data_IF_751005745243
#
_entry.id   IF_751005745243
#
_cell.length_a   1.000
_cell.length_b   1.000
_cell.length_c   1.000
_cell.angle_alpha   90.00
_cell.angle_beta   90.00
_cell.angle_gamma   90.00
#
_symmetry.space_group_name_H-M   'P 1'
#
loop_
_entity.id
_entity.type
_entity.pdbx_description
1 polymer ?
#
# COMPACT_ATOMS: atom_id res chain seq x y z
N UNK A 1 -9.71 10.79 -18.66
CA UNK A 1 -10.91 9.90 -18.42
C UNK A 1 -11.27 10.40 -17.11
N UNK A 2 -12.53 10.14 -16.33
CA UNK A 2 -13.19 10.44 -15.06
C UNK A 2 -13.08 9.44 -14.59
N UNK A 3 -13.23 9.62 -12.82
CA UNK A 3 -12.84 8.35 -11.19
C UNK A 3 -14.31 7.92 -11.58
N UNK A 4 -14.36 6.85 -11.49
CA UNK A 4 -15.84 6.46 -10.90
C UNK A 4 -16.69 7.05 -10.26
N UNK A 5 -17.53 7.28 -10.41
CA UNK A 5 -18.75 8.37 -9.71
C UNK A 5 -18.82 8.13 -8.34
N UNK A 6 -18.86 7.02 -7.81
CA UNK A 6 -18.84 6.39 -6.46
C UNK A 6 -17.69 6.22 -5.76
N UNK A 7 -16.26 6.54 -6.04
CA UNK A 7 -14.95 7.04 -5.70
C UNK A 7 -14.94 8.76 -5.55
N UNK A 8 -15.35 9.76 -6.62
CA UNK A 8 -15.76 10.95 -6.67
C UNK A 8 -16.08 11.13 -5.28
N UNK A 9 -16.97 10.90 -5.35
CA UNK A 9 -18.23 11.42 -4.03
C UNK A 9 -17.18 10.63 -2.70
N UNK A 10 -16.42 9.59 -2.70
CA UNK A 10 -16.13 9.21 -1.81
C UNK A 10 -14.58 10.39 -1.31
N UNK A 11 -14.05 10.55 -2.44
CA UNK A 11 -12.87 11.86 -2.21
C UNK A 11 -13.29 13.30 -1.65
N UNK A 12 -14.60 13.14 -2.06
CA UNK A 12 -15.51 14.69 -1.88
C UNK A 12 -15.33 14.59 -0.20
N UNK A 13 -15.92 13.62 0.20
CA UNK A 13 -16.26 13.58 1.57
C UNK A 13 -14.65 13.25 2.20
N UNK A 14 -13.82 12.78 2.05
CA UNK A 14 -12.63 12.40 2.06
C UNK A 14 -11.56 14.02 2.66
N UNK A 15 -11.45 14.55 1.62
CA UNK A 15 -10.95 15.49 1.02
C UNK A 15 -11.40 16.76 1.73
N UNK A 16 -12.93 16.92 1.96
CA UNK A 16 -13.86 17.80 2.27
C UNK A 16 -13.70 18.98 1.36
N UNK A 17 -13.50 18.55 -0.10
CA UNK A 17 -13.76 19.25 -1.22
C UNK A 17 -13.56 18.23 -2.60
N UNK A 18 -14.30 18.63 -3.68
CA UNK A 18 -14.50 17.63 -4.49
C UNK A 18 -13.19 17.83 -5.63
N UNK A 19 -12.92 16.79 -6.03
CA UNK A 19 -11.74 16.63 -7.03
C UNK A 19 -11.88 17.48 -8.25
N UNK A 20 -10.91 18.43 -8.32
CA UNK A 20 -10.90 19.55 -9.57
C UNK A 20 -10.38 18.88 -10.84
N UNK A 21 -9.25 18.41 -10.49
CA UNK A 21 -8.39 18.02 -11.78
C UNK A 21 -7.66 16.48 -11.15
N UNK A 22 -7.41 15.70 -12.47
CA UNK A 22 -7.59 14.34 -12.74
C UNK A 22 -6.76 13.62 -13.65
N UNK A 23 -5.40 13.13 -13.22
CA UNK A 23 -4.65 12.67 -13.89
C UNK A 23 -4.16 11.64 -14.17
N UNK A 24 -4.50 10.61 -14.76
CA UNK A 24 -4.03 9.20 -14.76
C UNK A 24 -2.67 8.93 -14.54
N UNK A 25 -2.07 8.61 -14.00
CA UNK A 25 -0.43 8.16 -13.71
C UNK A 25 -0.19 6.88 -13.81
N UNK A 26 1.17 6.48 -14.26
CA UNK A 26 1.41 4.80 -14.57
C UNK A 26 2.10 4.55 -13.42
N UNK A 27 1.64 3.25 -12.43
CA UNK A 27 2.41 3.14 -11.37
C UNK A 27 1.98 1.74 -10.31
N UNK A 28 0.97 0.89 -11.37
CA UNK A 28 0.51 -0.43 -10.36
C UNK A 28 0.54 -1.49 -11.71
N UNK A 29 0.60 -2.82 -11.24
CA UNK A 29 0.12 -3.62 -12.46
C UNK A 29 -1.34 -4.11 -11.97
N UNK A 30 -1.70 -3.78 -10.61
CA UNK A 30 -2.92 -3.97 -10.19
C UNK A 30 -4.16 -3.28 -10.65
N UNK A 31 -3.73 -2.14 -9.53
CA UNK A 31 -4.41 -0.95 -9.17
C UNK A 31 -4.15 0.08 -10.45
N UNK A 32 -5.78 1.06 -10.43
CA UNK A 32 -5.67 2.36 -11.15
C UNK A 32 -5.12 3.06 -9.90
N UNK A 33 -4.11 4.54 -10.41
CA UNK A 33 -3.68 5.15 -9.93
C UNK A 33 -3.85 6.72 -10.50
N UNK A 34 -4.32 7.33 -10.18
CA UNK A 34 -4.30 9.23 -10.38
C UNK A 34 -3.69 10.29 -9.41
N UNK A 35 -3.16 11.27 -10.33
CA UNK A 35 -2.40 12.81 -9.43
C UNK A 35 -4.17 13.33 -9.43
N UNK A 36 -4.42 13.77 -8.22
CA UNK A 36 -6.06 14.59 -7.82
C UNK A 36 -5.36 15.70 -6.98
N UNK A 37 -6.08 16.73 -7.94
CA UNK A 37 -6.07 17.73 -7.39
C UNK A 37 -7.41 18.59 -6.54
N UNK A 38 -7.12 18.62 -5.48
CA UNK A 38 -8.51 19.45 -4.95
C UNK A 38 -8.04 20.49 -3.49
N UNK A 39 -9.18 21.25 -3.71
CA UNK A 39 -9.05 22.20 -2.51
C UNK A 39 -8.43 21.31 -0.88
N UNK A 40 -6.79 21.99 -0.80
CA UNK A 40 -6.06 21.53 0.35
C UNK A 40 -4.62 20.96 -0.30
N UNK A 41 -4.64 20.79 -1.72
CA UNK A 41 -3.55 20.17 -2.15
C UNK A 41 -3.52 19.19 -3.45
N UNK A 42 -2.86 18.45 -3.72
CA UNK A 42 -2.68 17.59 -4.52
C UNK A 42 -2.17 16.43 -3.69
N UNK A 43 -3.01 15.27 -3.78
CA UNK A 43 -2.94 13.77 -3.94
C UNK A 43 -2.57 12.64 -4.79
N UNK A 44 -1.70 11.47 -4.41
CA UNK A 44 -2.20 10.52 -4.95
C UNK A 44 -3.25 9.49 -3.99
N UNK A 45 -4.20 9.07 -5.49
CA UNK A 45 -4.84 8.16 -5.17
C UNK A 45 -4.96 6.90 -6.18
N UNK A 46 -4.84 5.84 -5.33
CA UNK A 46 -5.27 4.23 -5.84
C UNK A 46 -6.57 3.74 -5.70
N UNK A 47 -6.79 3.24 -6.71
CA UNK A 47 -7.91 2.14 -6.50
C UNK A 47 -8.39 0.96 -7.66
N UNK A 48 -8.97 -0.06 -6.73
CA UNK A 48 -8.86 -1.35 -7.32
C UNK A 48 -10.68 -1.84 -7.65
N UNK A 49 -11.11 -2.22 -8.20
CA UNK A 49 -12.42 -2.65 -8.58
C UNK A 49 -12.80 -3.76 -8.36
N UNK A 50 -11.80 -4.69 -8.74
CA UNK A 50 -12.11 -5.88 -7.77
C UNK A 50 -10.85 -6.60 -6.85
N UNK A 51 -10.39 -6.11 -5.42
CA UNK A 51 -9.25 -6.14 -4.93
C UNK A 51 -9.62 -7.36 -4.37
N UNK A 52 -8.14 -7.92 -4.18
CA UNK A 52 -8.39 -9.98 -3.42
C UNK A 52 -9.13 -9.94 -2.57
N UNK A 53 -10.46 -10.88 -2.36
CA UNK A 53 -11.36 -10.51 -1.07
C UNK A 53 -10.45 -11.27 0.25
N UNK A 54 -10.23 -10.11 1.42
CA UNK A 54 -9.45 -11.00 2.49
C UNK A 54 -10.46 -11.88 3.21
N UNK A 55 -9.86 -12.94 3.36
CA UNK A 55 -9.84 -14.08 4.65
C UNK A 55 -10.37 -13.79 5.80
N UNK A 56 -11.64 -14.05 6.56
CA UNK A 56 -11.77 -13.53 8.09
C UNK A 56 -10.37 -13.39 8.88
N UNK A 57 -10.81 -11.86 8.97
CA UNK A 57 -9.96 -11.34 10.19
C UNK A 57 -8.91 -10.67 9.86
N UNK A 58 -8.19 -10.78 8.09
CA UNK A 58 -7.50 -10.41 7.38
C UNK A 58 -8.26 -8.75 6.56
N UNK A 59 -7.23 -7.50 7.31
CA UNK A 59 -7.42 -6.24 6.59
C UNK A 59 -7.85 -6.18 5.13
N UNK A 60 -8.32 -5.46 4.57
CA UNK A 60 -8.34 -4.82 3.19
C UNK A 60 -6.90 -4.33 2.58
N UNK A 61 -6.98 -5.04 0.84
CA UNK A 61 -5.60 -4.47 0.47
C UNK A 61 -5.24 -2.88 1.04
N UNK A 62 -5.80 -2.00 1.19
CA UNK A 62 -5.44 -0.67 1.41
C UNK A 62 -5.45 -0.53 2.57
N UNK A 63 -6.33 -1.04 3.23
CA UNK A 63 -6.34 -1.18 4.96
C UNK A 63 -4.81 -1.45 5.58
N UNK A 64 -4.26 -2.77 4.62
CA UNK A 64 -3.23 -3.08 4.87
C UNK A 64 -1.89 -2.55 3.89
N UNK A 65 -2.18 -1.49 3.27
CA UNK A 65 -1.09 -0.56 2.59
C UNK A 65 -1.13 0.56 3.48
N UNK A 66 -2.73 0.95 4.08
CA UNK A 66 -2.19 2.17 5.13
C UNK A 66 -1.55 2.09 6.34
N UNK A 67 -1.56 0.68 7.07
CA UNK A 67 -1.07 0.49 7.86
C UNK A 67 0.31 0.24 7.73
N UNK A 68 0.86 0.00 6.90
CA UNK A 68 2.48 -0.52 6.45
C UNK A 68 3.12 0.54 6.30
N UNK A 69 2.12 2.04 5.62
CA UNK A 69 2.94 3.07 5.44
C UNK A 69 2.94 4.25 6.81
N UNK A 70 1.69 3.88 7.68
CA UNK A 70 1.78 4.31 8.85
C UNK A 70 2.97 3.82 9.25
N UNK A 71 3.33 2.23 9.81
CA UNK A 71 4.50 1.65 10.53
C UNK A 71 5.59 2.32 10.01
N UNK A 72 6.25 2.26 8.65
CA UNK A 72 7.16 2.99 8.05
C UNK A 72 7.21 4.47 8.40
N UNK A 73 6.36 5.56 8.58
CA UNK A 73 6.27 6.71 8.63
C UNK A 73 6.87 6.61 10.20
N UNK A 74 6.30 5.76 11.35
CA UNK A 74 6.73 6.06 12.59
C UNK A 74 8.29 5.78 12.94
N UNK A 75 9.01 5.55 11.99
CA UNK A 75 10.44 4.90 12.36
C UNK A 75 10.89 6.49 12.06
N UNK A 76 10.78 7.29 11.20
CA UNK A 76 11.15 8.44 10.77
C UNK A 76 12.32 8.47 10.21
N UNK A 77 12.69 7.82 9.19
CA UNK A 77 13.79 6.98 8.64
C UNK A 77 14.09 7.42 7.07
N UNK A 78 13.00 7.19 6.62
CA UNK A 78 12.60 7.52 4.93
C UNK A 78 11.51 8.48 5.08
N UNK A 79 11.45 9.46 3.80
CA UNK A 79 10.27 10.21 3.28
C UNK A 79 9.26 8.69 2.99
N UNK A 80 7.99 8.91 3.75
CA UNK A 80 7.00 8.19 3.55
C UNK A 80 5.96 9.29 2.95
N UNK A 81 4.81 8.57 1.98
CA UNK A 81 3.89 9.53 1.63
C UNK A 81 2.90 9.28 3.35
N UNK A 82 1.98 10.72 3.69
CA UNK A 82 0.99 10.42 4.32
C UNK A 82 -0.23 9.66 3.79
N UNK A 83 -0.78 9.10 4.66
CA UNK A 83 -2.16 8.40 4.08
C UNK A 83 -2.98 9.63 5.26
N UNK A 84 -4.33 9.91 3.56
CA UNK A 84 -5.50 10.31 4.32
C UNK A 84 -6.75 9.87 4.62
N UNK A 85 -6.56 8.69 3.95
CA UNK A 85 -7.33 7.73 3.98
C UNK A 85 -7.96 6.75 3.25
N UNK A 86 -8.77 5.36 3.29
CA UNK A 86 -9.00 4.26 2.98
C UNK A 86 -10.51 4.21 2.92
N UNK A 87 -10.93 3.51 1.70
CA UNK A 87 -12.35 3.11 1.81
C UNK A 87 -12.22 1.62 1.19
N UNK A 88 -13.14 0.68 1.52
CA UNK A 88 -13.37 -0.51 1.57
C UNK A 88 -14.44 -0.57 -0.15
N UNK A 89 -14.58 -1.35 -0.87
CA UNK A 89 -15.42 -1.14 -2.20
C UNK A 89 -17.30 -1.25 -0.94
N UNK A 90 -17.75 -0.20 -1.50
CA UNK A 90 -19.44 0.08 -1.31
C UNK A 90 -19.87 1.17 -2.12
N UNK A 91 -20.98 0.56 -2.28
CA UNK A 91 -22.19 0.57 -3.58
C UNK A 91 -21.50 0.50 -4.67
N UNK A 92 -21.19 1.72 -5.44
CA UNK A 92 -20.67 2.06 -6.55
C UNK A 92 -19.66 2.63 -6.15
N UNK A 93 -18.59 2.69 -5.27
CA UNK A 93 -17.06 3.22 -4.73
C UNK A 93 -16.31 1.82 -4.87
N UNK A 94 -15.34 1.85 -5.78
CA UNK A 94 -14.59 0.81 -5.60
C UNK A 94 -13.32 1.05 -4.31
N UNK A 95 -12.84 -0.23 -3.58
CA UNK A 95 -11.44 -0.20 -2.63
C UNK A 95 -10.57 0.84 -3.50
N UNK A 96 -9.70 2.00 -2.34
CA UNK A 96 -9.40 3.07 -2.75
C UNK A 96 -8.46 3.53 -1.66
N UNK A 97 -7.54 3.87 -1.70
CA UNK A 97 -6.37 4.60 -0.88
C UNK A 97 -6.24 6.33 -1.33
N UNK A 98 -6.23 7.20 -0.54
CA UNK A 98 -5.91 8.75 -1.33
C UNK A 98 -4.39 9.04 -0.06
N UNK A 99 -3.55 9.51 -0.44
CA UNK A 99 -2.48 9.80 0.14
C UNK A 99 -1.34 11.12 -0.24
N UNK A 100 -0.68 11.30 0.10
CA UNK A 100 -0.18 12.16 -0.10
C UNK A 100 0.76 12.53 -1.64
N UNK A 101 0.58 13.58 -2.75
CA UNK A 101 1.48 13.61 -3.22
C UNK A 101 2.80 13.71 -3.13
N UNK A 102 3.88 12.91 -3.51
CA UNK A 102 5.27 13.79 -3.38
C UNK A 102 6.08 13.81 -4.87
N UNK A 103 6.41 15.09 -5.25
CA UNK A 103 6.84 15.22 -6.16
C UNK A 103 8.25 14.85 -6.55
N UNK A 104 8.05 14.17 -7.93
CA UNK A 104 9.35 13.24 -8.49
C UNK A 104 10.42 14.43 -7.96
N UNK A 105 11.59 13.97 -7.48
CA UNK A 105 13.14 14.77 -6.87
C UNK A 105 14.11 14.38 -7.94
N UNK A 106 15.13 14.80 -8.02
CA UNK A 106 16.29 14.42 -9.36
C UNK A 106 17.06 12.77 -8.78
N UNK A 107 17.00 12.14 -9.86
CA UNK A 107 17.66 11.00 -9.72
C UNK A 107 19.24 11.69 -10.27
N UNK A 108 20.10 11.84 -8.36
CA UNK A 108 20.98 12.08 -7.79
C UNK A 108 21.81 10.90 -7.27
N UNK A 109 23.09 11.00 -6.96
CA UNK A 109 24.04 9.81 -6.62
C UNK A 109 24.11 10.75 -4.68
N UNK A 110 23.70 11.85 -4.59
CA UNK A 110 23.42 12.52 -2.97
C UNK A 110 21.92 12.06 -3.07
N UNK A 111 21.07 12.06 -3.89
CA UNK A 111 19.43 11.29 -3.61
C UNK A 111 19.42 9.93 -3.45
N UNK A 112 20.35 8.63 -4.08
CA UNK A 112 20.80 7.78 -3.59
C UNK A 112 21.66 7.12 -2.36
N UNK A 113 22.88 7.84 -1.76
CA UNK A 113 23.35 7.44 -0.83
C UNK A 113 22.62 8.18 0.60
N UNK A 114 21.61 9.43 -0.12
CA UNK A 114 20.67 9.72 1.32
C UNK A 114 19.73 8.70 1.96
N UNK A 115 18.67 8.24 0.66
CA UNK A 115 17.85 6.59 0.53
C UNK A 115 18.84 5.46 1.36
N UNK A 116 19.53 5.28 0.93
CA UNK A 116 20.51 4.23 1.82
C UNK A 116 20.80 4.41 2.83
N UNK A 117 21.07 5.48 3.33
CA UNK A 117 21.63 5.93 4.71
C UNK A 117 19.92 5.81 5.67
N UNK A 118 19.07 6.16 5.03
CA UNK A 118 17.64 5.97 5.87
C UNK A 118 17.31 4.87 5.98
N UNK A 119 16.89 3.80 4.79
CA UNK A 119 17.15 2.13 4.89
C UNK A 119 18.02 1.76 5.69
N UNK A 120 19.15 1.87 5.62
CA UNK A 120 19.79 1.41 6.54
C UNK A 120 19.41 1.99 8.09
N UNK A 121 19.12 3.26 8.45
CA UNK A 121 18.46 3.54 9.81
C UNK A 121 16.95 2.96 10.06
N UNK A 122 16.42 2.46 9.05
CA UNK A 122 15.57 2.15 8.70
C UNK A 122 14.89 0.27 9.24
N UNK A 123 16.47 -0.37 8.75
CA UNK A 123 16.39 -1.50 9.56
C UNK A 123 16.86 -2.29 10.60
N UNK A 124 17.26 -0.99 11.51
CA UNK A 124 18.29 -0.98 12.46
C UNK A 124 16.54 -0.84 14.03
N UNK A 125 15.63 -0.43 13.41
CA UNK A 125 14.36 -0.52 13.98
C UNK A 125 13.94 -2.18 14.14
N UNK A 126 14.48 -3.16 15.28
CA UNK A 126 14.31 -4.20 15.07
C UNK A 126 13.18 -4.44 16.18
N UNK A 127 12.55 -5.86 15.72
CA UNK A 127 11.63 -6.35 16.71
C UNK A 127 12.14 -8.40 17.34
N UNK A 128 11.52 -8.58 18.12
CA UNK A 128 11.99 -9.87 18.56
C UNK A 128 11.68 -11.03 17.98
N UNK A 129 10.52 -10.74 17.39
CA UNK A 129 9.61 -11.83 16.50
C UNK A 129 9.73 -11.21 14.87
N UNK A 130 9.34 -12.16 14.02
CA UNK A 130 9.47 -11.82 12.81
C UNK A 130 8.16 -11.87 12.20
N UNK A 131 6.94 -11.23 11.62
CA UNK A 131 5.89 -11.13 10.93
C UNK A 131 5.66 -9.25 11.47
N UNK A 132 4.18 -9.37 11.57
CA UNK A 132 3.69 -8.02 11.96
C UNK A 132 1.78 -8.34 12.50
N UNK A 133 1.61 -7.42 13.54
CA UNK A 133 0.44 -7.64 13.88
C UNK A 133 -0.86 -8.16 13.18
N UNK A 134 -0.59 -8.02 11.98
CA UNK A 134 -1.51 -8.18 10.86
C UNK A 134 -1.61 -8.33 9.52
N UNK A 135 -2.05 -9.10 8.88
CA UNK A 135 -1.28 -9.49 7.17
C UNK A 135 -1.67 -8.70 6.33
N UNK A 136 -1.05 -8.95 5.49
CA UNK A 136 -1.34 -8.11 4.26
C UNK A 136 -0.78 -8.62 3.02
N UNK A 137 -0.43 -7.67 1.95
CA UNK A 137 -0.07 -7.74 0.72
C UNK A 137 1.15 -7.65 0.11
N UNK A 138 1.43 -8.86 -1.23
CA UNK A 138 2.59 -8.62 -1.75
C UNK A 138 1.98 -8.72 -3.64
N UNK A 139 1.86 -7.49 -3.64
CA UNK A 139 0.74 -7.12 -5.08
C UNK A 139 -0.35 -7.68 -4.34
N UNK A 140 -0.78 -8.62 -5.64
CA UNK A 140 -2.36 -9.51 -5.57
C UNK A 140 -2.06 -10.42 -4.60
N UNK A 141 -1.08 -11.07 -4.31
CA UNK A 141 -1.08 -12.15 -3.63
C UNK A 141 -0.87 -12.01 -1.75
N UNK A 142 -1.61 -12.76 -1.04
CA UNK A 142 -1.85 -12.26 0.37
C UNK A 142 -0.43 -12.76 1.04
N UNK A 143 0.02 -12.14 1.88
CA UNK A 143 0.99 -12.45 2.68
C UNK A 143 0.79 -12.95 3.97
N UNK A 144 1.27 -13.79 4.96
CA UNK A 144 0.83 -14.23 5.98
C UNK A 144 1.86 -13.71 7.04
N UNK A 145 1.81 -12.74 8.03
CA UNK A 145 2.73 -12.21 8.88
C UNK A 145 2.52 -12.79 10.68
N UNK A 146 1.95 -14.01 10.25
CA UNK A 146 1.93 -14.69 12.19
C UNK A 146 3.17 -14.95 12.48
N UNK A 147 3.31 -14.00 13.49
CA UNK A 147 4.48 -13.61 14.08
C UNK A 147 5.61 -15.25 14.56
N UNK A 148 6.68 -15.50 14.64
CA UNK A 148 7.70 -16.44 14.65
C UNK A 148 8.78 -15.99 15.35
N UNK A 149 9.53 -16.29 16.26
CA UNK A 149 10.95 -16.76 16.58
C UNK A 149 12.07 -16.65 15.79
N UNK A 150 11.77 -17.86 14.48
CA UNK A 150 12.86 -18.32 13.80
C UNK A 150 12.59 -17.61 12.13
N UNK A 151 13.84 -17.34 12.36
CA UNK A 151 13.78 -16.50 10.62
C UNK A 151 13.64 -18.00 9.58
N UNK A 152 14.38 -18.79 9.73
CA UNK A 152 14.16 -19.48 8.79
C UNK A 152 12.80 -20.69 8.71
N UNK A 153 12.29 -20.77 9.90
CA UNK A 153 11.01 -21.26 9.98
C UNK A 153 9.63 -19.94 9.04
N UNK A 154 9.58 -18.82 8.95
CA UNK A 154 9.25 -17.65 8.98
C UNK A 154 9.30 -17.89 7.55
N UNK A 155 10.26 -17.69 6.88
CA UNK A 155 10.77 -17.15 5.25
C UNK A 155 10.55 -18.73 5.00
N UNK A 156 10.81 -19.60 5.59
CA UNK A 156 10.32 -21.04 4.54
C UNK A 156 9.14 -21.41 4.32
N UNK A 157 8.19 -21.27 5.46
CA UNK A 157 6.43 -21.51 5.48
C UNK A 157 6.04 -20.16 4.98
N UNK A 158 6.10 -19.13 5.08
CA UNK A 158 4.89 -17.78 5.32
C UNK A 158 6.07 -16.71 4.30
N UNK A 159 6.80 -17.54 3.96
CA UNK A 159 7.08 -16.89 2.42
C UNK A 159 7.34 -17.88 1.61
N UNK A 160 8.14 -18.65 0.81
CA UNK A 160 8.35 -19.59 -0.02
C UNK A 160 7.78 -20.56 -0.01
N UNK A 161 7.54 -21.39 1.08
CA UNK A 161 6.48 -22.64 1.37
C UNK A 161 4.99 -21.95 0.69
N UNK A 162 4.87 -20.54 1.17
CA UNK A 162 2.93 -19.95 1.07
C UNK A 162 2.83 -20.01 -0.60
N UNK A 163 4.16 -19.50 -1.61
CA UNK A 163 4.21 -19.13 -2.83
C UNK A 163 4.01 -20.31 -3.38
N UNK A 164 4.89 -21.32 -3.59
CA UNK A 164 4.76 -23.05 -3.33
C UNK A 164 3.66 -23.46 -3.29
N UNK A 165 2.72 -23.37 -2.58
CA UNK A 165 1.42 -24.03 -2.25
C UNK A 165 0.84 -23.01 -3.25
N UNK A 166 0.89 -21.72 -3.52
CA UNK A 166 -0.05 -21.20 -4.05
C UNK A 166 -0.21 -21.52 -5.75
N UNK A 167 0.96 -21.83 -6.27
CA UNK A 167 1.36 -21.87 -7.13
C UNK A 167 0.64 -22.96 -7.95
N UNK A 168 1.08 -23.82 -6.49
CA UNK A 168 0.45 -25.42 -7.39
C UNK A 168 -0.97 -25.59 -6.86
N UNK A 169 -1.63 -24.98 -6.68
CA UNK A 169 -3.00 -24.62 -6.37
C UNK A 169 -3.68 -24.10 -7.91
N UNK A 170 -2.76 -23.40 -8.20
CA UNK A 170 -3.52 -22.34 -9.17
C UNK A 170 -2.98 -23.09 -10.71
N UNK A 171 -2.27 -24.73 -10.41
CA UNK A 171 -1.21 -25.33 -11.61
C UNK A 171 -0.43 -24.52 -12.21
N UNK A 172 0.94 -23.88 -11.93
CA UNK A 172 1.69 -23.32 -12.35
C UNK A 172 3.06 -24.06 -12.43
N UNK A 173 3.04 -25.26 -11.61
CA UNK A 173 4.05 -26.21 -11.30
C UNK A 173 3.86 -27.45 -11.95
#
# INVERSE_FOLDING_TARGET
>A
MTLPSGLAAALEMLLGAPPRQVQLVSGGDISQAARVEAAGGTFLVKWHAHPPRPAPGWPGMFEAEARGLQLLASAKTVRVPAVLGFGEPAGNSPAFIAMEWIERGTDSQRAAAALGKGLAALHRHTAAVYGLDHHNYCGATPQDNTQCESWVEFYGERRLGFQLALAARRGLM
#
